data_IF_209998786353
#
_entry.id   IF_209998786353
#
_cell.length_a   1.000
_cell.length_b   1.000
_cell.length_c   1.000
_cell.angle_alpha   90.00
_cell.angle_beta   90.00
_cell.angle_gamma   90.00
#
_symmetry.space_group_name_H-M   'P 1'
#
loop_
_entity.id
_entity.type
_entity.pdbx_description
1 polymer ?
#
# COMPACT_ATOMS: atom_id res chain seq x y z
N UNK A 1 -11.96 -7.66 4.53
CA UNK A 1 -12.27 -7.33 3.23
C UNK A 1 -11.72 -6.12 3.23
N UNK A 2 -11.38 -5.14 2.65
CA UNK A 2 -10.24 -3.34 2.41
C UNK A 2 -11.57 -3.04 1.47
N UNK A 3 -11.80 -1.62 1.94
CA UNK A 3 -12.59 -0.74 1.07
C UNK A 3 -11.84 0.46 0.68
N UNK A 4 -12.41 1.25 0.16
CA UNK A 4 -11.92 2.62 0.51
C UNK A 4 -13.01 3.38 -0.12
N UNK A 5 -13.36 4.81 0.66
CA UNK A 5 -14.06 5.77 0.81
C UNK A 5 -13.86 6.92 0.36
N UNK A 6 -14.34 7.17 -0.90
CA UNK A 6 -14.79 8.94 -1.57
C UNK A 6 -15.78 9.62 -0.88
N UNK A 7 -15.26 10.54 -0.31
CA UNK A 7 -16.28 11.99 0.31
C UNK A 7 -16.38 12.96 -0.62
N UNK A 8 -17.24 13.08 -1.25
CA UNK A 8 -17.60 13.68 -2.22
C UNK A 8 -17.75 15.32 -1.90
N UNK A 9 -16.77 15.72 -0.59
CA UNK A 9 -16.79 16.95 -0.58
C UNK A 9 -15.99 17.40 -0.26
N UNK A 10 -15.35 19.20 -0.59
CA UNK A 10 -13.59 19.57 -0.59
C UNK A 10 -13.84 20.57 0.76
N UNK A 11 -15.38 20.81 1.31
CA UNK A 11 -15.44 21.78 2.38
C UNK A 11 -14.78 21.25 3.83
N UNK A 12 -14.28 21.97 4.48
CA UNK A 12 -13.10 21.53 5.60
C UNK A 12 -14.16 20.81 6.47
N UNK A 13 -15.30 21.35 6.52
CA UNK A 13 -16.27 20.91 7.46
C UNK A 13 -17.24 20.47 6.87
N UNK A 14 -17.41 19.05 6.96
CA UNK A 14 -18.34 17.77 5.57
C UNK A 14 -18.55 16.76 7.16
N UNK A 15 -20.15 16.75 6.55
CA UNK A 15 -21.33 16.11 7.17
C UNK A 15 -21.01 14.22 6.17
N UNK A 16 -20.91 14.68 5.30
CA UNK A 16 -20.83 13.09 4.66
C UNK A 16 -18.70 12.53 4.61
N UNK A 17 -17.92 14.13 5.25
CA UNK A 17 -17.01 12.98 5.80
C UNK A 17 -16.95 12.47 7.21
N UNK A 18 -17.92 13.08 8.22
CA UNK A 18 -18.06 12.34 9.66
C UNK A 18 -18.56 11.04 9.68
N UNK A 19 -20.09 11.37 8.51
CA UNK A 19 -20.24 9.79 8.28
C UNK A 19 -19.07 8.93 8.11
N UNK A 20 -18.52 9.18 7.09
CA UNK A 20 -17.11 8.43 6.28
C UNK A 20 -16.70 7.74 7.89
N UNK A 21 -15.87 8.40 8.45
CA UNK A 21 -15.13 8.71 9.61
C UNK A 21 -15.84 7.78 10.35
N UNK A 22 -17.35 8.17 11.26
CA UNK A 22 -17.96 6.95 12.08
C UNK A 22 -17.98 5.88 11.31
N UNK A 23 -18.12 5.51 10.07
CA UNK A 23 -18.32 3.92 9.36
C UNK A 23 -16.92 3.45 9.45
N UNK A 24 -15.73 4.03 9.00
CA UNK A 24 -14.33 3.88 9.56
C UNK A 24 -14.36 3.44 10.56
N UNK A 25 -14.96 3.80 12.09
CA UNK A 25 -14.60 3.85 13.20
C UNK A 25 -15.40 2.40 14.11
N UNK A 26 -16.73 2.80 13.06
CA UNK A 26 -17.83 1.68 14.24
C UNK A 26 -18.10 0.41 13.55
N UNK A 27 -17.96 0.33 11.90
CA UNK A 27 -18.11 -1.25 11.20
C UNK A 27 -16.77 -1.99 11.01
N UNK A 28 -15.14 -1.93 12.39
CA UNK A 28 -14.08 -2.60 12.01
C UNK A 28 -13.92 -3.90 11.78
N UNK A 29 -15.42 -5.07 12.27
CA UNK A 29 -15.57 -5.78 12.27
C UNK A 29 -16.08 -6.37 11.24
N UNK A 30 -16.43 -5.35 10.23
CA UNK A 30 -16.89 -6.01 8.93
C UNK A 30 -15.98 -5.29 7.90
N UNK A 31 -15.24 -4.44 8.03
CA UNK A 31 -14.13 -4.29 7.01
C UNK A 31 -13.06 -3.14 7.49
N UNK A 32 -12.22 -3.40 6.60
CA UNK A 32 -11.41 -1.77 6.87
C UNK A 32 -11.58 -1.04 5.99
N UNK A 33 -11.69 0.65 6.44
CA UNK A 33 -11.69 1.69 5.40
C UNK A 33 -11.04 2.63 5.68
N UNK A 34 -10.28 3.30 4.26
CA UNK A 34 -9.33 3.82 3.96
C UNK A 34 -10.23 5.01 3.24
N UNK A 35 -9.74 6.12 3.77
CA UNK A 35 -10.85 7.37 3.37
C UNK A 35 -9.87 8.00 2.25
N UNK A 36 -10.35 8.41 0.89
CA UNK A 36 -9.76 8.94 -0.01
C UNK A 36 -10.22 10.55 0.04
N UNK A 37 -9.15 11.66 -0.02
CA UNK A 37 -9.55 12.92 0.02
C UNK A 37 -9.53 13.60 -1.67
N UNK A 38 -10.12 14.26 -1.99
CA UNK A 38 -10.25 14.54 -3.25
C UNK A 38 -10.48 16.14 -4.04
N UNK A 39 -9.73 16.78 -2.42
CA UNK A 39 -9.49 18.24 -1.98
C UNK A 39 -8.60 19.29 -3.26
N UNK A 40 -7.27 18.54 -3.49
CA UNK A 40 -6.35 18.52 -3.71
C UNK A 40 -6.10 17.95 -5.66
N UNK A 41 -7.23 17.51 -5.50
CA UNK A 41 -7.39 17.05 -6.98
C UNK A 41 -7.58 18.69 -7.90
N UNK A 42 -6.93 18.59 -9.50
CA UNK A 42 -7.21 19.49 -10.08
C UNK A 42 -8.24 19.44 -10.69
N UNK A 43 -9.19 20.50 -11.17
CA UNK A 43 -10.29 20.76 -11.90
C UNK A 43 -10.29 19.62 -13.61
N UNK A 44 -11.25 18.96 -13.57
CA UNK A 44 -10.97 18.15 -14.88
C UNK A 44 -11.08 19.12 -16.16
N UNK A 45 -10.04 18.49 -16.79
CA UNK A 45 -9.52 19.53 -17.96
C UNK A 45 -8.73 18.35 -18.77
N UNK A 46 -9.80 17.77 -19.91
CA UNK A 46 -9.19 17.06 -21.12
C UNK A 46 -7.40 17.47 -21.98
N UNK A 47 -7.22 18.90 -21.46
CA UNK A 47 -6.36 19.33 -22.65
C UNK A 47 -5.23 19.14 -21.76
N UNK A 48 -5.15 19.01 -20.45
CA UNK A 48 -4.27 18.98 -19.08
C UNK A 48 -3.83 17.33 -19.21
N UNK A 49 -2.89 16.85 -19.39
CA UNK A 49 -2.52 15.45 -18.50
C UNK A 49 -2.21 15.47 -17.09
N UNK A 50 -3.04 15.35 -16.43
CA UNK A 50 -2.79 15.05 -15.39
C UNK A 50 -2.91 13.62 -14.81
N UNK A 51 -3.38 12.51 -15.74
CA UNK A 51 -3.38 10.94 -15.35
C UNK A 51 -1.65 10.44 -14.92
N UNK A 52 -0.56 11.08 -15.56
CA UNK A 52 0.22 10.55 -15.29
C UNK A 52 1.62 11.17 -14.21
N UNK A 53 1.16 12.47 -13.72
CA UNK A 53 1.74 13.32 -13.02
C UNK A 53 1.26 13.50 -12.07
N UNK A 54 -0.21 13.62 -11.76
CA UNK A 54 -1.18 14.47 -10.39
C UNK A 54 -0.43 13.48 -9.07
N UNK A 55 0.33 13.46 -8.07
CA UNK A 55 0.58 12.33 -7.10
C UNK A 55 -0.47 11.98 -6.29
N UNK A 56 -1.93 12.76 -6.12
CA UNK A 56 -2.73 12.27 -5.32
C UNK A 56 -3.83 11.50 -6.18
N UNK A 57 -3.90 11.71 -7.28
CA UNK A 57 -4.91 11.00 -8.27
C UNK A 57 -3.97 9.88 -8.59
N UNK A 58 -2.64 9.52 -8.60
CA UNK A 58 -1.86 8.48 -9.16
C UNK A 58 -2.21 6.90 -7.27
N UNK A 59 -2.29 7.98 -6.53
CA UNK A 59 -2.67 7.25 -5.26
C UNK A 59 -3.77 6.91 -5.05
N UNK A 60 -4.78 7.86 -5.54
CA UNK A 60 -6.08 7.58 -5.53
C UNK A 60 -6.44 6.15 -6.26
N UNK A 61 -5.40 6.03 -7.65
CA UNK A 61 -5.88 5.48 -8.39
C UNK A 61 -5.49 3.64 -8.19
N UNK A 62 -4.27 3.87 -7.81
CA UNK A 62 -3.68 2.67 -6.87
C UNK A 62 -4.53 2.17 -6.16
N UNK A 63 -5.43 2.72 -4.32
CA UNK A 63 -6.08 2.63 -3.75
C UNK A 63 -7.37 1.45 -4.16
N UNK A 64 -7.86 2.69 -4.87
CA UNK A 64 -9.62 1.99 -5.51
C UNK A 64 -8.87 0.23 -6.85
N UNK A 65 -7.99 0.42 -7.19
CA UNK A 65 -7.36 -1.07 -7.84
C UNK A 65 -7.66 -2.04 -6.81
N UNK A 66 -6.71 -1.84 -5.52
CA UNK A 66 -6.07 -2.74 -4.37
C UNK A 66 -7.78 -2.95 -4.00
N UNK A 67 -8.43 -2.20 -3.94
CA UNK A 67 -9.75 -2.05 -2.84
C UNK A 67 -10.70 -2.98 -3.20
N UNK A 68 -11.49 -4.08 -2.62
CA UNK A 68 -12.36 -5.04 -2.59
C UNK A 68 -13.70 -4.12 -3.29
N UNK A 69 -13.88 -3.03 -2.80
CA UNK A 69 -14.86 -2.37 -3.47
C UNK A 69 -14.49 -0.58 -2.82
N UNK A 70 -15.94 0.54 -2.68
CA UNK A 70 -15.42 1.31 -2.90
C UNK A 70 -16.81 1.95 -2.26
N UNK A 71 -16.83 3.12 -1.16
CA UNK A 71 -17.98 3.47 -0.63
C UNK A 71 -17.94 4.33 -1.21
N UNK A 72 -19.21 5.67 -1.63
CA UNK A 72 -18.86 6.84 -2.22
C UNK A 72 -20.01 7.70 -1.09
N UNK A 73 -19.46 8.62 -0.86
CA UNK A 73 -20.43 9.20 0.44
C UNK A 73 -20.86 10.64 -0.48
N UNK A 74 -22.20 11.33 -0.90
CA UNK A 74 -22.26 12.68 -1.53
C UNK A 74 -23.06 13.25 -0.92
N UNK A 75 -22.60 14.81 -0.28
CA UNK A 75 -23.79 15.86 -0.72
C UNK A 75 -24.48 16.01 -1.31
N UNK A 76 -25.54 16.68 -1.63
CA UNK A 76 -26.34 17.37 -2.75
C UNK A 76 -26.20 18.92 -2.79
N UNK A 77 -25.96 19.36 -3.83
CA UNK A 77 -26.08 20.28 -4.46
C UNK A 77 -26.55 20.61 -5.28
N UNK A 78 -27.48 21.98 -5.45
CA UNK A 78 -28.42 22.43 -6.60
C UNK A 78 -28.94 20.73 -7.24
N UNK A 79 -29.82 19.75 -6.44
CA UNK A 79 -30.03 18.76 -6.78
C UNK A 79 -29.29 17.62 -7.34
N UNK A 80 -27.96 17.83 -7.03
CA UNK A 80 -26.92 17.04 -8.11
C UNK A 80 -25.58 16.50 -7.03
N UNK A 81 -24.99 15.89 -7.53
CA UNK A 81 -23.57 15.78 -6.93
C UNK A 81 -22.29 17.36 -7.34
N UNK A 82 -21.58 16.94 -6.14
CA UNK A 82 -20.66 18.29 -6.41
C UNK A 82 -19.87 18.15 -7.42
N UNK A 83 -19.42 19.55 -7.96
CA UNK A 83 -18.36 19.67 -8.66
C UNK A 83 -17.33 19.41 -8.75
N UNK A 84 -16.61 19.45 -7.50
CA UNK A 84 -15.48 17.99 -7.17
C UNK A 84 -15.13 16.65 -7.06
N UNK A 85 -16.57 16.26 -6.82
CA UNK A 85 -16.46 14.93 -6.75
C UNK A 85 -17.09 14.45 -8.64
N UNK A 86 -17.52 15.39 -9.09
CA UNK A 86 -17.82 14.86 -10.66
C UNK A 86 -16.06 15.16 -11.44
N UNK A 87 -15.10 15.99 -10.90
CA UNK A 87 -13.94 16.48 -11.35
C UNK A 87 -13.04 15.40 -10.88
N UNK A 88 -13.49 14.65 -9.41
CA UNK A 88 -12.65 13.85 -9.74
C UNK A 88 -13.19 12.26 -10.24
N UNK A 89 -14.71 11.79 -10.83
CA UNK A 89 -15.02 10.74 -11.29
C UNK A 89 -14.05 11.19 -13.15
N UNK A 90 -14.38 12.21 -13.36
CA UNK A 90 -13.82 12.66 -14.89
C UNK A 90 -12.23 12.05 -14.65
N UNK A 91 -11.25 12.27 -13.78
CA UNK A 91 -9.93 11.66 -13.93
C UNK A 91 -9.98 10.39 -13.91
N UNK A 92 -10.82 9.69 -13.04
CA UNK A 92 -10.75 8.02 -12.43
C UNK A 92 -11.15 7.98 -14.18
N UNK A 93 -11.77 7.83 -14.94
CA UNK A 93 -13.05 7.76 -15.98
C UNK A 93 -12.04 7.67 -17.25
N UNK A 94 -11.80 8.81 -17.33
CA UNK A 94 -10.62 9.24 -18.62
C UNK A 94 -9.43 8.53 -19.51
N UNK A 95 -8.49 7.72 -18.78
CA UNK A 95 -7.24 6.97 -18.20
C UNK A 95 -7.01 6.13 -17.65
N UNK A 96 -7.43 6.31 -16.43
CA UNK A 96 -7.15 5.15 -15.11
C UNK A 96 -8.23 4.13 -14.70
N UNK A 97 -9.24 4.48 -15.46
CA UNK A 97 -10.58 2.98 -15.04
C UNK A 97 -10.26 2.42 -13.48
N UNK A 98 -10.13 2.99 -12.66
CA UNK A 98 -9.65 1.80 -11.44
C UNK A 98 -11.28 1.55 -11.08
N UNK A 99 -12.59 2.40 -11.40
CA UNK A 99 -13.56 1.48 -10.93
C UNK A 99 -14.10 0.63 -11.96
N UNK A 100 -13.70 0.49 -13.26
CA UNK A 100 -14.77 -0.37 -13.56
C UNK A 100 -14.43 -1.90 -13.21
N UNK A 101 -15.29 -2.63 -13.35
CA UNK A 101 -15.97 -3.27 -12.60
C UNK A 101 -16.29 -3.77 -11.02
N UNK A 102 -15.82 -2.30 -10.57
CA UNK A 102 -15.37 -2.14 -8.96
C UNK A 102 -17.05 -2.52 -8.38
N UNK A 103 -16.97 -2.95 -8.31
CA UNK A 103 -18.25 -2.97 -6.64
C UNK A 103 -18.50 -1.52 -5.95
N UNK A 104 -19.49 -0.80 -5.76
CA UNK A 104 -19.66 0.47 -5.63
C UNK A 104 -20.40 0.86 -4.75
N UNK A 105 -20.56 1.05 -3.58
CA UNK A 105 -22.26 1.66 -2.68
C UNK A 105 -21.48 3.03 -2.65
N UNK A 106 -23.27 3.99 -2.97
CA UNK A 106 -23.48 4.95 -2.85
C UNK A 106 -25.02 5.19 -1.35
N UNK A 107 -24.00 6.50 -0.83
CA UNK A 107 -24.35 7.15 0.49
C UNK A 107 -24.67 8.28 0.57
N UNK A 108 -25.48 9.05 1.70
CA UNK A 108 -25.01 10.71 1.72
C UNK A 108 -25.60 11.13 2.53
N UNK A 109 -25.39 12.71 3.28
CA UNK A 109 -26.25 12.79 4.45
C UNK A 109 -26.37 14.62 3.82
N UNK A 110 -27.15 15.12 4.41
CA UNK A 110 -27.62 16.40 3.76
C UNK A 110 -28.27 17.16 5.56
N UNK A 111 -28.42 18.34 5.25
CA UNK A 111 -28.91 19.44 5.82
C UNK A 111 -30.34 19.32 6.27
N UNK A 112 -31.08 18.91 5.36
CA UNK A 112 -32.60 18.41 4.78
C UNK A 112 -33.28 16.85 5.10
N UNK A 113 -34.12 16.86 4.85
CA UNK A 113 -34.90 15.54 5.20
C UNK A 113 -34.31 14.21 4.05
N UNK A 114 -34.12 14.88 3.00
CA UNK A 114 -33.89 14.06 1.09
C UNK A 114 -32.32 13.24 1.78
N UNK A 115 -31.52 13.15 2.42
CA UNK A 115 -30.53 12.89 3.13
C UNK A 115 -29.64 12.91 1.38
N UNK A 116 -29.46 13.70 0.66
CA UNK A 116 -29.04 13.91 -0.72
C UNK A 116 -29.89 12.87 -1.73
N UNK A 117 -30.99 12.46 -1.47
CA UNK A 117 -31.30 11.32 -2.73
C UNK A 117 -31.31 11.36 -4.35
N UNK A 118 -31.69 12.89 -4.54
CA UNK A 118 -31.06 13.27 -5.73
C UNK A 118 -29.70 13.34 -6.71
N UNK A 119 -29.11 13.94 -5.51
CA UNK A 119 -27.37 13.47 -6.14
C UNK A 119 -26.75 12.23 -5.85
N UNK A 120 -27.82 11.33 -5.15
CA UNK A 120 -27.51 9.64 -5.23
C UNK A 120 -27.84 8.52 -6.24
N UNK A 121 -28.84 9.44 -7.07
CA UNK A 121 -29.63 9.02 -8.36
C UNK A 121 -28.60 9.45 -9.12
N UNK A 122 -28.15 10.68 -9.38
CA UNK A 122 -27.51 11.32 -10.67
C UNK A 122 -26.22 10.63 -10.27
N UNK A 123 -25.55 10.02 -8.72
CA UNK A 123 -24.13 10.16 -8.91
C UNK A 123 -24.71 8.31 -9.40
N UNK A 124 -25.29 7.18 -9.24
CA UNK A 124 -25.69 6.05 -10.12
C UNK A 124 -25.55 6.01 -11.72
N UNK A 125 -26.31 7.10 -12.01
CA UNK A 125 -26.19 7.12 -13.70
C UNK A 125 -24.91 7.45 -14.10
N UNK A 126 -23.63 8.62 -13.31
CA UNK A 126 -22.26 8.66 -13.50
C UNK A 126 -21.74 7.26 -13.54
N UNK A 127 -21.97 6.75 -12.80
CA UNK A 127 -21.10 5.36 -12.06
C UNK A 127 -21.61 3.91 -13.17
N UNK A 128 -22.85 4.19 -14.02
CA UNK A 128 -23.31 3.03 -15.02
C UNK A 128 -22.45 3.63 -16.19
N UNK A 129 -22.09 4.98 -16.62
CA UNK A 129 -21.59 5.29 -17.75
C UNK A 129 -20.88 4.24 -17.78
N UNK A 130 -20.53 4.34 -19.60
CA UNK A 130 -19.32 3.25 -19.95
C UNK A 130 -17.95 3.43 -19.89
N UNK A 131 -17.48 5.08 -19.60
CA UNK A 131 -16.31 5.61 -19.05
C UNK A 131 -15.84 4.46 -17.99
N UNK A 132 -16.81 4.72 -17.06
CA UNK A 132 -16.74 4.35 -15.07
C UNK A 132 -16.67 3.08 -15.35
N UNK A 133 -18.05 2.56 -16.01
CA UNK A 133 -18.43 1.29 -15.75
C UNK A 133 -18.28 0.39 -14.17
N UNK A 134 -18.84 1.13 -13.43
CA UNK A 134 -18.72 0.41 -11.85
C UNK A 134 -19.88 -0.33 -11.77
N UNK A 135 -20.20 -1.33 -10.49
CA UNK A 135 -20.82 -2.44 -10.41
C UNK A 135 -21.64 -1.61 -9.35
N UNK A 136 -22.61 -1.24 -9.62
CA UNK A 136 -23.13 -0.04 -8.53
C UNK A 136 -24.39 -1.11 -7.44
N UNK A 137 -24.20 -1.04 -6.20
CA UNK A 137 -24.88 -2.02 -5.27
C UNK A 137 -26.45 -1.22 -5.53
N UNK A 138 -27.25 -2.35 -5.72
CA UNK A 138 -28.80 -2.10 -5.72
C UNK A 138 -29.33 -1.69 -5.06
N UNK A 139 -30.26 -1.12 -4.56
CA UNK A 139 -31.18 -0.76 -3.56
C UNK A 139 -30.32 -0.43 -2.42
N UNK A 140 -31.75 -0.49 -0.94
CA UNK A 140 -30.45 -0.36 0.21
C UNK A 140 -30.24 1.32 0.46
N UNK A 141 -30.83 2.22 0.01
CA UNK A 141 -30.49 3.59 -0.09
C UNK A 141 -30.14 3.72 1.36
N UNK A 142 -28.64 4.94 1.52
CA UNK A 142 -28.56 5.08 3.08
C UNK A 142 -28.57 6.43 2.41
N UNK A 143 -29.85 7.38 3.44
CA UNK A 143 -30.11 8.97 3.14
C UNK A 143 -30.01 9.32 4.25
N UNK A 144 -28.96 10.05 5.00
CA UNK A 144 -28.90 10.79 6.61
C UNK A 144 -29.66 11.98 6.19
N UNK A 145 -30.76 12.17 6.11
CA UNK A 145 -31.15 13.78 6.87
C UNK A 145 -30.93 14.42 7.80
N UNK A 146 -31.32 15.85 8.44
CA UNK A 146 -31.00 16.80 9.35
C UNK A 146 -29.62 16.61 9.70
N UNK A 147 -28.27 15.99 8.99
CA UNK A 147 -27.27 15.67 9.30
C UNK A 147 -26.73 16.70 10.79
N UNK A 148 -27.23 18.11 10.76
CA UNK A 148 -26.58 18.68 11.96
C UNK A 148 -27.24 18.52 13.49
N UNK A 149 -28.08 17.36 13.14
CA UNK A 149 -29.18 17.01 14.80
C UNK A 149 -28.39 15.24 14.50
N UNK A 150 -27.59 14.61 13.47
CA UNK A 150 -27.70 13.43 13.08
C UNK A 150 -26.34 12.47 14.63
N UNK A 151 -25.98 13.76 14.76
CA UNK A 151 -24.20 13.84 14.85
C UNK A 151 -23.99 14.22 16.74
N UNK A 152 -23.45 13.57 17.45
CA UNK A 152 -22.81 14.11 18.87
C UNK A 152 -21.73 14.81 18.37
N UNK A 153 -21.14 15.49 19.66
CA UNK A 153 -19.97 16.20 19.24
C UNK A 153 -18.64 15.33 19.22
N UNK A 154 -18.36 14.19 19.42
CA UNK A 154 -17.65 13.21 19.17
C UNK A 154 -17.80 12.69 17.93
N UNK A 155 -18.90 13.07 16.88
CA UNK A 155 -19.19 12.51 15.66
C UNK A 155 -19.68 11.34 15.65
N UNK A 156 -20.89 10.59 17.00
CA UNK A 156 -21.35 9.36 16.14
C UNK A 156 -22.48 9.95 16.00
N UNK A 157 -23.22 9.05 14.97
CA UNK A 157 -24.38 8.83 15.06
C UNK A 157 -25.47 8.45 16.22
N UNK A 158 -26.34 9.28 16.76
CA UNK A 158 -27.09 9.57 18.01
C UNK A 158 -28.58 8.37 18.16
N UNK A 159 -29.02 8.55 16.76
CA UNK A 159 -30.11 7.23 16.53
C UNK A 159 -29.79 6.19 16.59
N UNK A 160 -29.76 4.73 17.23
CA UNK A 160 -29.66 3.93 17.27
C UNK A 160 -30.43 2.71 15.89
N UNK A 161 -31.63 3.51 15.31
CA UNK A 161 -32.08 3.19 14.18
C UNK A 161 -31.67 2.81 13.30
N UNK A 162 -30.83 4.23 13.02
CA UNK A 162 -29.86 4.81 12.13
C UNK A 162 -28.55 3.87 11.69
N UNK A 163 -27.86 3.73 13.16
CA UNK A 163 -26.69 3.22 13.49
C UNK A 163 -27.25 1.60 12.79
N UNK A 164 -28.44 0.92 13.15
CA UNK A 164 -28.35 -0.17 12.81
C UNK A 164 -28.77 -0.62 11.50
N UNK A 165 -29.44 0.70 10.62
CA UNK A 165 -29.81 0.39 9.55
C UNK A 165 -29.04 0.52 8.28
N UNK A 166 -27.98 1.57 8.65
CA UNK A 166 -26.63 1.97 8.13
C UNK A 166 -26.01 0.36 8.46
N UNK A 167 -25.64 -0.24 9.53
CA UNK A 167 -25.04 -2.01 10.18
C UNK A 167 -25.65 -2.98 8.95
N UNK A 168 -27.00 -2.61 8.80
CA UNK A 168 -27.64 -3.72 7.33
C UNK A 168 -27.35 -3.58 6.28
N UNK A 169 -27.08 -2.39 5.83
CA UNK A 169 -26.29 -2.19 4.10
C UNK A 169 -25.69 -2.13 4.30
N UNK A 170 -24.86 -1.46 5.22
CA UNK A 170 -22.77 -2.20 5.06
C UNK A 170 -22.90 -3.75 5.06
N UNK A 171 -23.73 -4.40 5.46
CA UNK A 171 -23.28 -6.14 5.65
C UNK A 171 -23.98 -6.81 4.50
N UNK A 172 -24.86 -6.38 3.55
CA UNK A 172 -25.33 -6.81 2.62
C UNK A 172 -23.98 -6.16 1.25
N UNK A 173 -23.71 -4.79 1.37
CA UNK A 173 -22.97 -4.27 0.51
C UNK A 173 -21.37 -5.31 0.77
N UNK A 174 -20.98 -5.72 1.70
CA UNK A 174 -19.93 -6.29 1.24
C UNK A 174 -19.86 -8.10 1.29
N UNK A 175 -21.59 -8.44 1.38
CA UNK A 175 -21.69 -9.45 0.38
C UNK A 175 -22.03 -9.54 -0.97
N UNK A 176 -22.63 -8.56 -0.97
CA UNK A 176 -22.72 -8.49 -2.84
C UNK A 176 -21.32 -7.87 -2.93
N UNK A 177 -20.20 -7.14 -2.51
CA UNK A 177 -18.88 -6.95 -3.19
C UNK A 177 -18.20 -8.14 -3.20
N UNK A 178 -18.35 -9.05 -2.50
CA UNK A 178 -17.92 -10.45 -2.32
C UNK A 178 -18.13 -11.27 -3.65
N UNK A 179 -19.31 -11.26 -3.88
CA UNK A 179 -20.10 -11.92 -4.98
C UNK A 179 -19.64 -11.08 -6.53
N UNK A 180 -19.42 -9.96 -6.41
CA UNK A 180 -19.31 -9.01 -7.41
C UNK A 180 -17.99 -9.17 -7.83
N UNK A 181 -16.77 -9.52 -7.03
CA UNK A 181 -15.36 -9.96 -7.12
C UNK A 181 -15.66 -10.95 -7.87
N UNK A 182 -16.23 -11.79 -7.88
CA UNK A 182 -16.08 -13.36 -8.16
C UNK A 182 -16.88 -13.19 -9.85
N UNK A 183 -17.22 -12.27 -10.50
CA UNK A 183 -17.65 -11.65 -11.68
C UNK A 183 -16.82 -10.78 -12.33
N UNK A 184 -16.01 -10.32 -11.38
CA UNK A 184 -15.01 -9.11 -12.45
C UNK A 184 -13.94 -10.57 -13.15
N UNK A 185 -13.77 -10.11 -14.63
CA UNK A 185 -12.68 -10.30 -15.61
C UNK A 185 -11.34 -10.02 -14.72
N UNK A 186 -10.33 -10.37 -14.37
CA UNK A 186 -9.23 -9.79 -13.84
C UNK A 186 -8.07 -9.05 -15.01
N UNK A 187 -8.12 -7.53 -15.31
CA UNK A 187 -7.53 -6.99 -16.16
C UNK A 187 -6.16 -7.96 -16.47
N UNK A 188 -5.89 -7.84 -17.68
CA UNK A 188 -4.58 -8.17 -18.08
C UNK A 188 -3.60 -7.89 -17.73
N UNK A 189 -2.26 -8.36 -16.65
CA UNK A 189 -0.96 -7.53 -16.36
C UNK A 189 -0.42 -6.99 -17.87
N UNK A 190 -0.07 -5.53 -18.02
CA UNK A 190 0.70 -4.76 -18.79
C UNK A 190 1.80 -6.04 -19.05
N UNK A 191 2.34 -6.19 -20.14
CA UNK A 191 2.97 -6.53 -20.98
C UNK A 191 4.79 -5.83 -20.95
N UNK A 192 5.85 -6.35 -20.11
CA UNK A 192 6.79 -5.44 -19.80
C UNK A 192 7.81 -6.34 -20.40
N UNK A 193 8.91 -4.92 -20.56
CA UNK A 193 10.11 -5.01 -21.30
C UNK A 193 11.09 -5.21 -20.38
N UNK A 194 11.29 -6.79 -20.52
CA UNK A 194 12.53 -6.75 -19.24
C UNK A 194 14.05 -6.67 -19.43
N UNK A 195 14.18 -6.13 -21.16
CA UNK A 195 15.62 -5.95 -21.78
C UNK A 195 16.11 -4.64 -21.49
N UNK A 196 15.34 -3.97 -20.66
CA UNK A 196 15.60 -2.31 -20.60
C UNK A 196 15.53 -1.65 -21.80
N UNK A 197 14.86 -1.85 -23.21
CA UNK A 197 15.18 -1.77 -24.26
C UNK A 197 14.43 -0.39 -24.70
N UNK A 198 13.71 0.38 -23.70
CA UNK A 198 13.03 1.52 -23.52
C UNK A 198 14.01 2.93 -23.93
N UNK A 199 13.24 3.99 -24.56
CA UNK A 199 13.68 5.02 -24.62
C UNK A 199 14.93 5.79 -23.96
N UNK A 200 15.33 5.26 -22.65
CA UNK A 200 16.56 4.98 -21.92
C UNK A 200 16.51 3.59 -21.45
N UNK A 201 17.74 2.96 -21.75
CA UNK A 201 17.67 1.85 -21.83
C UNK A 201 18.24 1.53 -20.23
N UNK A 202 19.09 2.53 -19.82
CA UNK A 202 19.44 2.16 -18.63
C UNK A 202 19.13 4.03 -17.81
N UNK A 203 18.82 4.16 -16.38
CA UNK A 203 18.82 4.49 -15.30
C UNK A 203 19.86 6.02 -15.51
N UNK A 204 21.16 5.40 -16.11
CA UNK A 204 22.47 6.31 -16.37
C UNK A 204 22.15 6.21 -18.08
N UNK A 205 21.85 7.13 -18.67
CA UNK A 205 21.83 7.36 -19.96
C UNK A 205 23.14 7.34 -20.64
N UNK A 206 23.29 6.52 -21.74
CA UNK A 206 24.98 6.50 -22.45
C UNK A 206 25.80 5.64 -22.16
N UNK A 207 25.44 4.99 -21.62
CA UNK A 207 26.38 3.60 -20.42
C UNK A 207 25.56 2.26 -21.23
N UNK A 208 26.61 1.53 -21.80
CA UNK A 208 25.75 0.36 -22.43
C UNK A 208 25.41 -0.70 -20.88
N UNK A 209 24.26 -1.00 -20.90
CA UNK A 209 23.63 -1.81 -19.63
C UNK A 209 24.69 -3.22 -19.42
N UNK A 210 24.98 -3.88 -20.74
CA UNK A 210 25.59 -5.07 -20.83
C UNK A 210 27.09 -4.85 -20.68
N UNK A 211 27.71 -4.15 -20.80
CA UNK A 211 29.11 -3.52 -20.44
C UNK A 211 29.26 -4.42 -18.94
N UNK A 212 30.48 -4.99 -18.93
CA UNK A 212 31.24 -5.91 -17.45
C UNK A 212 31.61 -4.85 -16.76
N UNK A 213 32.17 -3.75 -16.88
CA UNK A 213 32.32 -2.27 -16.44
C UNK A 213 32.23 -1.22 -16.41
N UNK A 214 30.40 -1.92 -16.37
CA UNK A 214 28.92 -0.93 -16.30
C UNK A 214 29.06 0.10 -15.08
N UNK A 215 29.47 -0.23 -14.02
CA UNK A 215 29.31 0.03 -12.40
C UNK A 215 30.20 1.27 -12.75
N UNK A 216 31.39 0.93 -13.26
CA UNK A 216 32.46 2.11 -12.98
C UNK A 216 32.08 3.27 -14.48
N UNK A 217 31.90 3.17 -15.28
CA UNK A 217 31.69 4.17 -16.17
C UNK A 217 30.28 4.60 -15.74
N UNK A 218 29.14 3.93 -15.40
CA UNK A 218 28.28 4.80 -14.59
C UNK A 218 29.04 5.63 -13.37
N UNK A 219 29.64 4.97 -12.51
CA UNK A 219 30.20 6.09 -11.61
C UNK A 219 31.07 7.14 -12.06
N UNK A 220 31.92 6.96 -12.97
CA UNK A 220 32.42 7.89 -13.58
C UNK A 220 31.64 9.15 -14.14
N UNK A 221 30.77 8.66 -15.20
CA UNK A 221 29.69 9.44 -16.15
C UNK A 221 28.75 10.30 -14.56
N UNK A 222 28.05 10.08 -13.95
CA UNK A 222 27.54 10.85 -12.95
C UNK A 222 28.33 11.53 -12.23
N UNK A 223 29.84 11.57 -12.02
CA UNK A 223 30.54 11.60 -10.76
C UNK A 223 29.80 11.71 -9.53
N UNK A 224 30.01 9.76 -9.19
CA UNK A 224 29.04 8.94 -8.11
C UNK A 224 30.10 9.62 -7.26
N UNK A 225 29.45 9.56 -5.97
CA UNK A 225 30.23 10.52 -4.58
C UNK A 225 30.30 8.54 -3.84
N UNK A 226 31.29 8.84 -2.89
CA UNK A 226 31.75 7.93 -2.12
C UNK A 226 32.32 8.18 -1.07
N UNK A 227 32.66 7.27 -0.19
CA UNK A 227 33.10 7.31 1.09
C UNK A 227 32.60 8.01 2.30
N UNK A 228 33.11 9.30 3.00
CA UNK A 228 32.80 9.82 3.96
C UNK A 228 32.00 10.87 3.50
N UNK A 229 31.71 11.11 1.96
CA UNK A 229 30.55 12.75 1.38
C UNK A 229 29.66 12.48 2.39
N UNK A 230 29.02 13.49 2.71
CA UNK A 230 27.74 13.58 3.15
C UNK A 230 26.74 13.37 2.10
N UNK A 231 25.47 12.86 1.92
CA UNK A 231 23.99 13.27 1.64
C UNK A 231 23.35 13.27 2.54
N UNK A 232 22.14 14.87 1.92
CA UNK A 232 20.90 14.78 2.37
C UNK A 232 19.73 13.95 1.99
N UNK A 233 19.53 13.05 3.00
CA UNK A 233 18.20 12.58 3.15
C UNK A 233 16.92 12.99 3.15
N UNK A 234 15.36 12.98 3.34
CA UNK A 234 14.53 13.19 3.75
C UNK A 234 14.03 13.59 5.21
N UNK A 235 14.55 12.96 5.72
CA UNK A 235 14.64 12.37 7.36
C UNK A 235 16.25 12.44 8.37
N UNK A 236 17.15 12.66 7.28
CA UNK A 236 18.71 12.63 8.30
C UNK A 236 19.42 12.97 6.98
N UNK A 237 20.83 13.02 7.77
CA UNK A 237 21.77 13.47 7.14
C UNK A 237 23.33 12.15 7.26
N UNK A 238 23.79 10.99 6.09
CA UNK A 238 24.83 10.28 6.66
C UNK A 238 25.77 10.62 5.33
N UNK A 239 26.95 10.12 5.57
CA UNK A 239 27.94 9.79 4.73
C UNK A 239 27.49 8.56 4.04
N UNK A 240 28.15 8.55 2.68
CA UNK A 240 27.97 7.11 1.78
C UNK A 240 28.37 6.24 2.76
N UNK A 241 29.38 6.15 3.46
CA UNK A 241 30.02 4.82 3.93
C UNK A 241 28.75 4.30 5.01
N UNK A 242 28.11 5.55 5.99
CA UNK A 242 27.20 5.38 6.89
C UNK A 242 25.90 4.73 6.25
N UNK A 243 25.71 4.74 5.01
CA UNK A 243 24.47 4.55 4.12
C UNK A 243 24.82 3.36 4.25
N UNK A 244 25.98 2.83 3.55
CA UNK A 244 26.41 1.54 3.44
C UNK A 244 26.20 0.23 4.36
N UNK A 245 27.12 1.19 5.51
CA UNK A 245 27.02 -0.24 6.86
C UNK A 245 25.67 -0.07 7.48
N UNK A 246 24.47 0.70 7.15
CA UNK A 246 23.41 0.93 7.54
C UNK A 246 22.68 -0.36 6.96
N UNK A 247 22.34 -0.12 5.52
CA UNK A 247 21.94 -1.14 4.41
C UNK A 247 22.29 -2.36 4.61
N UNK A 248 23.91 -2.47 4.93
CA UNK A 248 24.62 -4.09 4.91
C UNK A 248 24.06 -5.12 6.11
N UNK A 249 24.01 -4.08 7.58
CA UNK A 249 23.45 -4.65 8.75
C UNK A 249 22.02 -4.83 8.56
N UNK A 250 21.15 -4.73 7.79
CA UNK A 250 19.92 -5.56 7.49
C UNK A 250 20.00 -6.83 7.93
N UNK A 251 18.90 -7.41 8.55
CA UNK A 251 19.23 -8.75 8.71
C UNK A 251 18.17 -9.50 7.21
N UNK A 252 18.34 -8.71 6.30
CA UNK A 252 18.06 -9.41 5.26
C UNK A 252 18.65 -9.07 3.54
N UNK A 253 18.27 -9.83 2.72
CA UNK A 253 18.90 -9.52 1.59
C UNK A 253 18.52 -7.90 0.45
N UNK A 254 18.78 -7.12 0.15
CA UNK A 254 17.77 -5.86 -0.66
C UNK A 254 18.46 -5.84 -1.85
N UNK A 255 17.37 -5.84 -2.70
CA UNK A 255 17.93 -5.80 -4.62
C UNK A 255 16.79 -4.66 -4.59
N UNK A 256 17.65 -3.64 -5.58
CA UNK A 256 16.84 -2.74 -6.05
C UNK A 256 17.19 -2.85 -7.70
N UNK A 257 15.81 -2.57 -8.69
CA UNK A 257 15.77 -2.44 -9.98
C UNK A 257 14.50 -1.34 -10.10
N UNK A 258 15.41 -0.31 -10.68
CA UNK A 258 14.77 0.65 -11.28
C UNK A 258 13.31 0.70 -12.41
N UNK A 259 12.95 1.98 -12.33
CA UNK A 259 11.61 1.64 -13.51
C UNK A 259 11.99 1.65 -15.11
N UNK A 260 13.31 1.13 -15.27
CA UNK A 260 13.46 0.90 -16.72
C UNK A 260 13.90 -0.87 -16.80
N UNK A 261 13.58 -1.47 -15.58
CA UNK A 261 13.66 -3.03 -15.10
C UNK A 261 15.31 -3.60 -15.15
N UNK A 262 16.10 -1.87 -15.13
CA UNK A 262 17.56 -2.22 -14.66
C UNK A 262 18.00 -2.29 -13.27
N UNK A 263 18.59 -3.51 -12.96
CA UNK A 263 19.05 -3.79 -11.95
C UNK A 263 20.07 -3.07 -11.30
N UNK A 264 20.03 -2.26 -9.99
CA UNK A 264 21.31 -1.02 -9.96
C UNK A 264 22.04 -0.95 -8.56
N UNK A 265 21.46 -1.87 -7.23
CA UNK A 265 21.78 -1.96 -6.29
C UNK A 265 21.41 -3.39 -5.62
N UNK A 266 22.32 -4.36 -5.21
CA UNK A 266 22.11 -5.13 -3.64
C UNK A 266 23.41 -4.64 -2.53
N UNK A 267 22.53 -5.31 -1.51
CA UNK A 267 23.29 -5.47 -0.08
C UNK A 267 24.19 -5.94 0.10
N UNK A 268 25.43 -5.87 0.43
CA UNK A 268 26.53 -6.71 0.84
C UNK A 268 26.45 -7.41 2.12
N UNK A 269 25.25 -8.07 2.76
CA UNK A 269 24.75 -8.83 3.59
C UNK A 269 25.66 -9.66 3.97
N UNK A 270 25.88 -10.54 3.05
CA UNK A 270 26.89 -12.10 2.78
C UNK A 270 27.64 -11.73 1.99
N UNK A 271 28.61 -13.10 1.94
CA UNK A 271 29.50 -13.47 0.46
C UNK A 271 28.03 -14.16 -0.24
N UNK A 272 28.28 -14.10 -1.28
CA UNK A 272 27.60 -14.37 -3.18
C UNK A 272 27.06 -16.10 -2.62
N UNK A 273 28.00 -16.93 -2.01
CA UNK A 273 27.63 -18.63 -2.04
C UNK A 273 27.03 -18.84 -0.44
N UNK A 274 27.01 -17.59 0.06
CA UNK A 274 26.03 -17.97 1.39
C UNK A 274 24.45 -16.93 1.08
N UNK A 275 24.16 -16.49 0.34
CA UNK A 275 23.01 -15.63 0.04
C UNK A 275 21.68 -16.39 -0.15
N UNK A 276 20.83 -15.89 0.24
CA UNK A 276 19.66 -16.82 -0.19
C UNK A 276 19.45 -16.52 -1.43
N UNK A 277 19.02 -15.29 -2.36
CA UNK A 277 19.17 -15.07 -3.72
C UNK A 277 20.82 -14.63 -4.27
N UNK A 278 21.59 -15.83 -4.83
CA UNK A 278 22.70 -15.13 -5.15
C UNK A 278 22.85 -13.96 -6.15
N UNK A 279 23.49 -12.96 -6.13
CA UNK A 279 23.77 -11.84 -6.65
C UNK A 279 25.47 -11.74 -6.71
N UNK A 280 25.81 -11.04 -7.58
CA UNK A 280 27.13 -10.83 -8.34
C UNK A 280 27.16 -9.32 -8.76
N UNK A 281 28.77 -8.48 -8.68
CA UNK A 281 28.84 -7.53 -8.62
C UNK A 281 28.77 -7.16 -10.40
N UNK A 282 28.98 -8.09 -11.42
CA UNK A 282 28.93 -7.90 -12.82
C UNK A 282 27.17 -7.88 -13.36
N UNK A 283 26.64 -7.96 -12.34
CA UNK A 283 25.38 -8.14 -12.61
C UNK A 283 24.32 -6.35 -12.66
N UNK A 284 25.12 -5.71 -11.89
CA UNK A 284 24.84 -4.21 -11.44
C UNK A 284 25.01 -3.71 -12.60
N UNK A 285 23.69 -3.08 -13.30
CA UNK A 285 23.45 -2.57 -14.76
C UNK A 285 23.06 -3.44 -15.90
N UNK A 286 22.50 -4.71 -15.40
CA UNK A 286 22.03 -5.35 -16.05
C UNK A 286 20.28 -5.86 -16.28
N UNK A 287 19.89 -6.10 -17.22
CA UNK A 287 18.44 -5.95 -17.22
C UNK A 287 17.93 -7.34 -16.39
N UNK A 288 16.52 -7.07 -15.94
CA UNK A 288 15.92 -7.77 -15.11
C UNK A 288 16.04 -9.58 -16.13
N UNK A 289 15.98 -9.26 -17.62
CA UNK A 289 16.04 -10.43 -18.41
C UNK A 289 17.06 -11.14 -18.33
N UNK A 290 18.60 -10.36 -17.96
CA UNK A 290 19.54 -10.89 -18.31
C UNK A 290 20.19 -11.47 -16.55
N UNK A 291 19.45 -11.16 -15.28
CA UNK A 291 20.25 -11.69 -14.01
C UNK A 291 19.26 -12.88 -13.61
N UNK A 292 18.63 -13.50 -14.55
CA UNK A 292 17.74 -14.42 -14.53
C UNK A 292 17.94 -15.64 -15.35
N UNK A 293 19.92 -15.87 -15.59
CA UNK A 293 19.96 -16.94 -17.22
C UNK A 293 19.50 -18.68 -16.97
N UNK A 294 19.22 -18.90 -15.95
CA UNK A 294 18.99 -20.85 -16.03
C UNK A 294 18.20 -21.45 -16.68
N UNK A 295 16.87 -20.01 -16.72
CA UNK A 295 15.29 -20.80 -17.21
C UNK A 295 14.52 -19.56 -17.82
N UNK A 296 15.28 -19.14 -19.15
CA UNK A 296 14.82 -17.93 -19.40
C UNK A 296 13.56 -17.86 -19.56
N UNK A 297 12.45 -18.82 -20.42
CA UNK A 297 11.25 -18.83 -21.09
C UNK A 297 10.26 -18.97 -19.91
N UNK A 298 10.26 -19.73 -18.93
CA UNK A 298 9.23 -19.31 -17.22
C UNK A 298 9.76 -18.25 -16.66
N UNK A 299 10.93 -17.99 -16.27
CA UNK A 299 11.01 -17.15 -15.10
C UNK A 299 10.93 -15.79 -15.96
N UNK A 300 11.21 -15.71 -17.18
CA UNK A 300 11.01 -14.34 -17.97
C UNK A 300 9.71 -13.72 -17.52
N UNK A 301 8.39 -14.65 -18.05
CA UNK A 301 7.18 -14.82 -17.95
C UNK A 301 6.58 -14.38 -16.58
N UNK A 302 7.06 -15.02 -15.52
CA UNK A 302 6.64 -14.85 -13.98
C UNK A 302 7.11 -13.36 -13.64
N UNK A 303 8.53 -12.98 -13.84
CA UNK A 303 9.40 -11.68 -13.61
C UNK A 303 8.00 -10.96 -14.68
N UNK A 304 7.97 -10.58 -15.64
CA UNK A 304 7.37 -10.07 -16.63
C UNK A 304 5.64 -9.65 -15.99
N UNK A 305 5.01 -11.23 -15.72
CA UNK A 305 4.11 -10.99 -14.90
C UNK A 305 3.94 -10.16 -13.45
N UNK A 306 4.62 -10.20 -13.07
CA UNK A 306 4.75 -9.36 -11.47
C UNK A 306 5.67 -7.89 -11.77
N UNK A 307 6.25 -7.47 -12.44
CA UNK A 307 6.63 -6.49 -13.06
C UNK A 307 5.71 -5.70 -13.16
N UNK A 308 5.07 -6.23 -14.01
CA UNK A 308 3.11 -5.30 -14.72
C UNK A 308 2.37 -5.26 -13.51
N UNK A 309 2.51 -6.54 -12.53
CA UNK A 309 1.33 -6.00 -11.25
C UNK A 309 2.10 -4.70 -10.50
N UNK A 310 3.17 -4.32 -10.57
CA UNK A 310 3.71 -3.80 -9.71
C UNK A 310 3.64 -2.75 -10.27
N UNK A 311 3.97 -2.24 -11.42
CA UNK A 311 3.61 -0.94 -12.50
C UNK A 311 2.82 -0.49 -12.19
N UNK A 312 1.74 -1.31 -12.85
CA UNK A 312 0.44 -0.96 -12.36
C UNK A 312 -0.67 -0.59 -11.59
N UNK A 313 0.28 -0.82 -10.68
CA UNK A 313 -0.27 -0.42 -9.50
C UNK A 313 -1.39 -1.55 -8.39
N UNK A 314 -1.79 -2.56 -9.44
CA UNK A 314 -2.51 -3.39 -8.68
C UNK A 314 -2.42 -4.12 -7.89
N UNK A 315 -1.42 -4.15 -7.18
CA UNK A 315 -0.15 -4.59 -5.92
C UNK A 315 0.57 -3.60 -5.92
N UNK A 316 0.77 -3.57 -4.30
CA UNK A 316 2.00 -2.72 -3.93
C UNK A 316 2.92 -4.28 -3.46
N UNK A 317 2.80 -5.15 -3.13
CA UNK A 317 3.52 -5.92 -2.48
C UNK A 317 3.03 -7.24 -3.14
N UNK A 318 4.31 -8.02 -3.35
CA UNK A 318 3.78 -9.46 -4.10
C UNK A 318 4.82 -10.46 -3.20
N UNK A 319 4.33 -11.08 -2.09
CA UNK A 319 4.90 -12.25 -1.39
C UNK A 319 5.11 -13.72 -2.02
N UNK A 320 6.21 -14.70 -1.96
CA UNK A 320 6.07 -15.84 -1.98
C UNK A 320 7.08 -16.49 -1.35
N UNK A 321 6.97 -17.35 -0.79
CA UNK A 321 7.81 -18.80 -0.43
C UNK A 321 8.59 -19.58 -1.42
N UNK A 322 9.92 -19.84 -1.55
CA UNK A 322 10.96 -20.23 -2.13
C UNK A 322 11.31 -21.45 -1.31
N UNK A 323 11.07 -22.49 -1.87
CA UNK A 323 11.10 -23.85 -1.04
C UNK A 323 12.46 -24.70 -1.13
N UNK A 324 13.47 -23.79 -1.94
CA UNK A 324 14.28 -24.83 -2.28
C UNK A 324 15.80 -24.74 -1.30
N UNK A 325 15.35 -23.70 0.07
CA UNK A 325 16.65 -24.06 0.89
C UNK A 325 16.43 -24.77 2.06
N UNK A 326 16.10 -26.31 1.95
CA UNK A 326 15.77 -26.94 2.72
C UNK A 326 14.52 -26.73 3.67
N UNK A 327 14.39 -27.44 4.69
CA UNK A 327 13.35 -27.82 5.70
C UNK A 327 13.70 -26.93 6.90
N UNK A 328 14.98 -26.64 7.24
CA UNK A 328 15.45 -25.77 8.04
C UNK A 328 15.90 -24.30 8.12
N UNK A 329 14.92 -23.92 6.42
CA UNK A 329 14.94 -22.63 6.21
C UNK A 329 13.35 -22.00 5.77
N UNK A 330 12.71 -20.98 6.34
CA UNK A 330 11.20 -20.68 5.37
C UNK A 330 11.63 -19.11 4.40
N UNK A 331 12.14 -19.14 3.29
CA UNK A 331 12.92 -17.92 2.68
C UNK A 331 11.61 -17.42 1.96
N UNK A 332 11.25 -16.83 2.01
CA UNK A 332 9.62 -15.63 1.42
C UNK A 332 10.58 -13.72 0.78
N UNK A 333 10.56 -14.22 -0.48
CA UNK A 333 10.94 -13.17 -1.32
C UNK A 333 9.76 -12.01 -1.45
N UNK A 334 10.07 -10.72 -1.20
CA UNK A 334 9.09 -9.72 -1.11
C UNK A 334 9.43 -8.67 -1.76
N UNK A 335 8.73 -8.28 -3.02
CA UNK A 335 8.83 -7.59 -4.20
C UNK A 335 7.83 -6.77 -3.98
N UNK A 336 8.26 -5.17 -3.65
CA UNK A 336 7.68 -4.19 -3.50
C UNK A 336 7.96 -3.35 -4.22
N UNK A 337 6.51 -2.42 -5.27
CA UNK A 337 6.50 -1.54 -5.30
C UNK A 337 6.91 0.13 -4.83
N UNK A 338 8.14 0.66 -6.00
CA UNK A 338 8.61 1.74 -5.39
C UNK A 338 7.76 3.45 -5.96
N UNK A 339 7.89 3.94 -5.24
CA UNK A 339 6.89 5.30 -5.92
C UNK A 339 7.81 6.55 -5.56
N UNK A 340 7.68 7.41 -6.33
CA UNK A 340 8.52 8.99 -6.26
C UNK A 340 7.81 9.93 -5.52
N UNK A 341 8.66 10.81 -5.09
CA UNK A 341 7.76 11.76 -4.75
C UNK A 341 6.24 12.40 -5.23
N UNK A 342 6.25 11.93 -6.46
CA UNK A 342 5.15 12.23 -7.38
C UNK A 342 4.15 11.45 -7.38
N UNK A 343 4.02 10.30 -6.70
CA UNK A 343 3.36 9.14 -6.67
C UNK A 343 3.71 8.15 -7.81
N UNK A 344 4.48 8.31 -9.12
CA UNK A 344 4.75 7.59 -10.24
C UNK A 344 6.10 6.08 -9.85
N UNK A 345 5.73 5.27 -10.69
CA UNK A 345 6.06 4.23 -10.16
C UNK A 345 7.52 4.57 -10.54
N UNK A 346 8.81 4.01 -9.49
CA UNK A 346 9.97 4.39 -9.22
C UNK A 346 11.33 2.93 -9.50
N UNK A 347 10.12 1.52 -9.86
CA UNK A 347 11.23 0.69 -9.83
C UNK A 347 10.51 -0.69 -8.95
N UNK A 348 11.65 -1.76 -8.05
CA UNK A 348 11.22 -2.36 -7.55
C UNK A 348 12.56 -2.61 -6.18
N UNK A 349 11.76 -3.10 -5.03
CA UNK A 349 12.49 -3.20 -4.22
C UNK A 349 12.44 -4.47 -3.82
N UNK A 350 12.95 -5.72 -4.13
CA UNK A 350 13.45 -7.07 -3.56
C UNK A 350 13.97 -7.08 -2.43
N UNK A 351 13.32 -7.62 -1.31
CA UNK A 351 13.72 -8.11 0.22
C UNK A 351 13.75 -9.41 0.51
N UNK A 352 14.44 -10.19 0.97
CA UNK A 352 14.44 -11.60 1.13
C UNK A 352 14.90 -11.87 2.31
N UNK A 353 14.51 -12.52 3.14
CA UNK A 353 14.97 -13.30 4.24
C UNK A 353 14.36 -14.49 4.77
N UNK A 354 15.03 -14.92 5.81
CA UNK A 354 14.40 -16.28 6.24
C UNK A 354 13.37 -16.00 7.80
N UNK A 355 12.41 -16.14 7.18
CA UNK A 355 11.31 -16.03 8.52
C UNK A 355 11.57 -16.95 9.41
N UNK A 356 12.42 -18.48 9.31
CA UNK A 356 12.01 -19.67 10.64
C UNK A 356 12.96 -18.98 11.88
N UNK A 357 13.72 -18.34 11.72
CA UNK A 357 14.56 -17.81 12.94
C UNK A 357 13.54 -16.58 13.71
N UNK A 358 12.73 -15.98 13.26
CA UNK A 358 12.10 -15.11 13.67
C UNK A 358 10.84 -15.71 14.59
N UNK A 359 9.90 -16.92 13.62
CA UNK A 359 8.84 -17.29 14.30
C UNK A 359 9.56 -18.64 15.29
N UNK A 360 10.91 -19.30 15.18
CA UNK A 360 11.12 -19.87 16.62
C UNK A 360 11.50 -18.99 17.27
N UNK A 361 11.81 -17.59 17.27
CA UNK A 361 12.03 -16.98 18.94
C UNK A 361 10.76 -16.33 18.87
N UNK A 362 9.61 -16.42 18.20
CA UNK A 362 8.23 -15.63 18.97
C UNK A 362 7.74 -16.95 19.48
N UNK A 363 7.49 -18.11 18.38
CA UNK A 363 7.45 -19.59 19.69
C UNK A 363 8.04 -19.26 21.33
N UNK A 364 9.38 -19.72 21.38
CA UNK A 364 9.87 -19.90 21.75
C UNK A 364 9.65 -18.64 23.41
N UNK A 365 9.29 -17.19 22.82
CA UNK A 365 8.90 -16.09 23.90
C UNK A 365 7.47 -16.46 24.25
N UNK A 366 6.39 -16.76 23.47
CA UNK A 366 5.25 -16.72 23.71
C UNK A 366 4.87 -18.45 24.77
N UNK A 367 5.51 -19.57 23.99
CA UNK A 367 5.08 -20.78 24.75
C UNK A 367 4.32 -21.13 23.89
N UNK A 368 3.88 -20.70 22.79
CA UNK A 368 3.00 -21.14 21.29
C UNK A 368 3.72 -22.28 20.61
N UNK A 369 2.88 -22.94 19.97
CA UNK A 369 3.18 -24.31 19.19
C UNK A 369 2.26 -23.94 17.86
N UNK A 370 2.63 -24.41 16.74
CA UNK A 370 1.81 -24.29 15.16
C UNK A 370 1.82 -25.74 15.31
N UNK A 371 0.32 -25.64 14.74
CA UNK A 371 -0.50 -26.68 14.51
C UNK A 371 -0.84 -27.04 13.21
N UNK A 372 -0.74 -27.92 12.81
CA UNK A 372 -1.48 -28.63 11.26
C UNK A 372 -2.68 -29.51 11.81
N UNK A 373 -3.97 -28.94 11.60
CA UNK A 373 -4.72 -30.46 11.33
C UNK A 373 -5.01 -30.45 12.77
N UNK A 374 -5.49 -29.31 13.66
CA UNK A 374 -5.28 -30.11 14.86
C UNK A 374 -4.35 -30.75 15.83
N UNK A 375 -3.11 -31.46 14.80
CA UNK A 375 -1.77 -31.56 15.69
C UNK A 375 -0.30 -30.62 15.64
N UNK A 376 0.20 -30.40 16.58
CA UNK A 376 1.53 -29.95 17.24
C UNK A 376 2.59 -30.06 15.94
N UNK A 377 2.71 -29.09 15.25
CA UNK A 377 3.77 -29.07 14.23
C UNK A 377 4.96 -28.35 14.84
N UNK A 378 6.14 -29.38 14.59
CA UNK A 378 7.56 -28.24 14.97
C UNK A 378 7.86 -29.13 17.20
N UNK A 379 8.73 -28.45 17.71
CA UNK A 379 9.55 -28.53 18.40
C UNK A 379 8.55 -27.60 19.36
N UNK A 380 7.72 -28.04 20.04
CA UNK A 380 7.10 -27.16 21.28
C UNK A 380 8.02 -26.36 22.24
N UNK A 381 8.48 -24.91 22.45
CA UNK A 381 9.26 -24.57 22.88
C UNK A 381 8.34 -24.15 24.60
N UNK A 382 8.79 -24.83 25.37
CA UNK A 382 8.46 -24.23 27.08
C UNK A 382 8.68 -23.28 26.99
N UNK A 383 7.58 -22.19 27.40
CA UNK A 383 8.03 -20.51 27.71
C UNK A 383 8.94 -20.49 28.46
N UNK A 384 10.38 -20.04 28.46
CA UNK A 384 11.21 -19.50 28.91
C UNK A 384 10.50 -18.26 30.09
N UNK A 385 11.54 -18.42 31.72
CA UNK A 385 10.91 -17.82 32.16
C UNK A 385 10.82 -16.43 31.89
N UNK A 386 10.07 -15.07 32.21
CA UNK A 386 10.28 -14.10 31.08
C UNK A 386 11.60 -13.24 32.18
N UNK A 387 12.72 -13.01 30.93
CA UNK A 387 13.63 -12.37 31.33
C UNK A 387 13.16 -11.11 32.42
N UNK A 388 13.62 -10.91 33.22
CA UNK A 388 13.28 -9.69 34.29
C UNK A 388 13.39 -8.30 33.32
N UNK A 389 12.02 -7.58 32.86
CA UNK A 389 12.04 -6.80 32.23
C UNK A 389 13.49 -5.99 31.66
N UNK A 390 14.58 -6.18 31.07
CA UNK A 390 15.27 -5.19 30.68
C UNK A 390 14.48 -4.14 29.33
N UNK A 391 14.22 -2.73 29.74
CA UNK A 391 13.59 -1.71 29.18
C UNK A 391 14.58 -1.84 27.88
N UNK A 392 14.08 -2.56 26.67
CA UNK A 392 14.74 -1.58 25.56
C UNK A 392 13.78 -0.60 24.87
N UNK A 393 13.94 0.47 25.85
CA UNK A 393 13.25 1.87 25.65
C UNK A 393 14.34 2.29 24.25
N UNK A 394 13.72 2.06 22.94
CA UNK A 394 14.09 3.52 22.54
C UNK A 394 14.02 5.06 23.08
N UNK A 395 14.76 5.07 23.86
CA UNK A 395 14.86 6.59 24.89
C UNK A 395 15.68 7.63 23.29
N UNK A 396 14.75 8.46 23.80
CA UNK A 396 15.50 9.64 22.91
C UNK A 396 15.56 10.12 24.60
N UNK A 397 17.23 10.87 25.22
CA UNK A 397 17.62 10.84 26.35
C UNK A 397 17.21 12.09 26.10
N UNK A 398 16.85 12.87 27.42
CA UNK A 398 16.56 13.77 27.84
C UNK A 398 17.22 14.01 29.27
N UNK A 399 18.28 14.74 28.96
CA UNK A 399 19.53 15.23 30.41
C UNK A 399 18.96 15.78 31.34
N UNK A 400 18.70 15.53 32.32
CA UNK A 400 18.37 16.44 33.31
C UNK A 400 17.67 15.63 34.64
N UNK A 401 18.47 16.06 35.40
CA UNK A 401 18.23 15.68 36.74
C UNK A 401 17.23 14.96 37.91
N UNK A 402 17.89 14.14 38.52
CA UNK A 402 17.70 13.48 39.66
C UNK A 402 16.36 13.34 40.86
N UNK A 403 15.97 12.45 41.25
CA UNK A 403 14.90 11.87 42.20
C UNK A 403 14.68 10.43 42.24
N UNK A 404 14.96 9.90 43.75
CA UNK A 404 14.17 8.85 43.93
C UNK A 404 12.95 7.26 43.74
N UNK A 405 12.90 6.52 43.28
CA UNK A 405 11.46 5.43 43.28
C UNK A 405 11.12 5.59 44.24
N UNK A 406 9.33 4.90 44.33
CA UNK A 406 9.53 3.80 44.20
C UNK A 406 8.58 2.75 43.46
N UNK A 407 8.47 1.67 43.25
CA UNK A 407 7.86 0.48 42.59
C UNK A 407 6.79 0.72 42.29
N UNK A 408 6.31 -0.22 41.28
CA UNK A 408 5.57 -0.93 40.51
C UNK A 408 4.06 -1.09 41.23
N UNK A 409 2.84 -1.36 40.26
CA UNK A 409 3.11 -2.95 39.16
C UNK A 409 2.20 -2.20 38.12
N UNK A 410 2.55 -3.48 37.12
CA UNK A 410 2.14 -3.66 36.07
C UNK A 410 0.53 -4.09 35.79
N UNK A 411 -0.21 -3.58 34.64
CA UNK A 411 -0.85 -4.64 34.32
C UNK A 411 -0.34 -4.15 32.54
N UNK A 412 -0.64 -5.22 31.45
CA UNK A 412 -1.24 -5.72 30.51
C UNK A 412 -1.04 -4.19 29.61
N UNK A 413 -0.50 -4.85 28.17
CA UNK A 413 -0.74 -4.54 26.80
C UNK A 413 -1.65 -3.54 26.54
N UNK A 414 -0.92 -2.72 25.74
CA UNK A 414 -1.71 -2.62 24.04
C UNK A 414 -0.62 -1.57 23.21
N UNK A 415 -0.27 -2.09 22.00
CA UNK A 415 0.85 -1.25 21.39
C UNK A 415 0.40 -1.00 20.45
N UNK A 416 -0.45 0.46 20.27
CA UNK A 416 -0.94 1.16 19.44
C UNK A 416 0.40 2.31 19.41
N UNK A 417 0.96 1.56 18.05
CA UNK A 417 1.77 3.84 17.78
C UNK A 417 0.61 4.88 17.21
N UNK A 418 0.79 5.77 18.16
CA UNK A 418 0.13 7.28 17.39
C UNK A 418 1.54 7.66 17.26
N UNK A 419 1.44 8.39 16.06
CA UNK A 419 2.20 9.58 15.34
C UNK A 419 1.01 10.61 15.14
N UNK A 420 1.34 11.21 16.20
CA UNK A 420 0.89 12.54 15.95
C UNK A 420 1.95 13.56 15.92
N UNK A 421 1.92 14.52 14.75
CA UNK A 421 2.03 16.08 14.46
C UNK A 421 2.73 15.96 13.20
#
# INVERSE_FOLDING_TARGET
MKLVGIVGSNAEVSYNRKLMEFIAKEYKDLFTLELLDITNLPMFNQDEDHSRENKDLLVMNRKILQADGVIIATPEHNHTITASLKSALEWLSFELHPLENKPVMVLGASYYDQGSSRAQLHLRQILDAPGVNAIVFPGNEFLLGRAKEAFDAEGNLVDDRTVGYLRTCLTKFVKFATVAQSLAERKPTPKEDLTASGKCDTTIEGVDGNADDWYEKAAEKVNAVSGDTYVKLDRGILTVDQLNYFLNSMPMELTYADSNNQFLYYNYHKEDYEMLAKRRPEQVGCSLANVHPEHPERIHKSVNWLVGLLRSGQIDVFRTHVPTHGPDKYVVHNYQAMYDKNGKYAGINEYILDFKPIVDWYLKQTGQSLVKNGVPVGHGYAAAPAPAAADATSGASDAGHGGAAPAAPAPAADATSGATA
#
